data_IF_743490757284
#
_entry.id   IF_743490757284
#
_cell.length_a   1.000
_cell.length_b   1.000
_cell.length_c   1.000
_cell.angle_alpha   90.00
_cell.angle_beta   90.00
_cell.angle_gamma   90.00
#
_symmetry.space_group_name_H-M   'P 1'
#
loop_
_entity.id
_entity.type
_entity.pdbx_description
1 polymer ?
#
# COMPACT_ATOMS: atom_id res chain seq x y z
N UNK A 1 3.43 -17.41 -6.13
CA UNK A 1 5.07 -16.90 -6.41
C UNK A 1 4.90 -15.66 -5.22
N UNK A 2 5.76 -15.23 -4.58
CA UNK A 2 5.44 -14.12 -3.65
C UNK A 2 5.86 -12.83 -4.32
N UNK A 3 6.10 -12.89 -5.66
CA UNK A 3 5.86 -11.77 -6.31
C UNK A 3 4.66 -11.41 -6.63
N UNK A 4 3.75 -12.17 -7.28
CA UNK A 4 2.67 -11.79 -6.93
C UNK A 4 1.85 -10.91 -5.89
N UNK A 5 2.01 -11.41 -5.30
CA UNK A 5 1.36 -10.49 -3.62
C UNK A 5 2.06 -9.31 -3.72
N UNK A 6 3.92 -9.01 -4.10
CA UNK A 6 4.30 -7.53 -3.97
C UNK A 6 3.55 -6.77 -5.19
N UNK A 7 2.78 -7.32 -6.23
CA UNK A 7 2.33 -6.68 -7.32
C UNK A 7 0.92 -6.07 -6.64
N UNK A 8 0.53 -7.13 -5.83
CA UNK A 8 -0.90 -6.80 -5.48
C UNK A 8 -0.74 -5.74 -3.91
N UNK A 9 0.10 -5.82 -3.80
CA UNK A 9 0.74 -4.73 -2.04
C UNK A 9 0.77 -3.59 -2.62
N UNK A 10 1.64 -3.23 -3.99
CA UNK A 10 2.15 -2.25 -4.37
C UNK A 10 0.57 -1.38 -4.85
N UNK A 11 -0.25 -2.31 -5.44
CA UNK A 11 -1.58 -1.96 -6.28
C UNK A 11 -2.35 -1.63 -5.13
N UNK A 12 -2.79 -1.96 -3.88
CA UNK A 12 -3.59 -1.41 -2.85
C UNK A 12 -2.86 -0.42 -2.51
N UNK A 13 -1.61 0.21 -1.95
CA UNK A 13 -1.24 0.99 -1.67
C UNK A 13 -1.39 2.62 -2.51
N UNK A 14 -1.41 2.09 -4.03
CA UNK A 14 -1.45 3.47 -5.10
C UNK A 14 -3.14 3.68 -5.11
N UNK A 15 -4.21 2.47 -5.05
CA UNK A 15 -5.10 2.79 -4.66
C UNK A 15 -5.68 3.37 -3.39
N UNK A 16 -4.77 3.08 -2.44
CA UNK A 16 -5.35 4.13 -1.00
C UNK A 16 -4.16 5.59 -1.20
N UNK A 17 -3.92 6.03 -2.16
CA UNK A 17 -3.14 7.38 -2.61
C UNK A 17 -1.80 7.36 -1.52
N UNK A 18 -1.81 6.05 -1.38
CA UNK A 18 -0.04 5.89 -0.51
C UNK A 18 1.40 5.96 -1.43
N UNK A 19 2.09 6.70 -1.67
CA UNK A 19 3.27 6.64 -2.44
C UNK A 19 3.75 4.82 -3.05
N UNK A 20 3.20 4.78 -3.77
CA UNK A 20 4.06 3.07 -3.46
C UNK A 20 5.66 3.32 -3.99
N UNK A 21 6.07 3.72 -4.38
CA UNK A 21 7.14 3.85 -4.98
C UNK A 21 8.18 4.52 -3.97
N UNK A 22 7.67 5.20 -2.90
CA UNK A 22 8.14 5.90 -1.54
C UNK A 22 8.37 4.44 -0.37
N UNK A 23 7.82 3.31 -0.58
CA UNK A 23 8.26 2.38 0.09
C UNK A 23 9.72 1.65 -0.01
N UNK A 24 10.47 1.90 -1.09
CA UNK A 24 11.82 1.73 -0.87
C UNK A 24 12.62 2.85 -0.44
N UNK A 25 11.97 4.08 -0.67
CA UNK A 25 13.09 5.67 0.34
C UNK A 25 12.74 5.77 1.66
N UNK A 26 11.38 5.56 1.87
CA UNK A 26 10.73 5.67 3.30
C UNK A 26 9.75 4.90 3.57
N UNK A 27 9.62 3.47 3.80
CA UNK A 27 8.67 2.61 3.95
C UNK A 27 8.14 2.87 5.35
N UNK A 28 8.26 3.71 6.25
CA UNK A 28 8.22 3.93 7.65
C UNK A 28 6.27 5.24 7.47
N UNK A 29 7.11 6.28 6.17
CA UNK A 29 5.98 7.23 5.93
C UNK A 29 4.45 6.22 4.87
N UNK A 30 5.13 5.80 3.96
CA UNK A 30 4.12 4.70 3.63
C UNK A 30 3.39 3.54 4.55
N UNK A 31 3.74 2.81 5.43
CA UNK A 31 2.89 1.91 6.26
C UNK A 31 2.20 2.91 7.11
N UNK A 32 2.33 4.49 7.46
CA UNK A 32 1.58 4.95 8.30
C UNK A 32 0.93 5.68 7.68
N UNK A 33 0.73 5.99 6.45
CA UNK A 33 -0.16 6.11 5.29
C UNK A 33 -1.35 5.54 5.08
N UNK A 34 -1.37 3.45 5.01
CA UNK A 34 -1.73 2.53 4.93
C UNK A 34 -2.47 2.17 6.46
N UNK A 35 -1.87 2.84 7.67
CA UNK A 35 -2.68 2.67 8.52
C UNK A 35 -3.32 3.71 9.06
N UNK A 36 -3.18 4.51 8.27
CA UNK A 36 -4.33 5.90 8.68
C UNK A 36 -5.71 5.98 7.68
N UNK A 37 -5.55 5.12 6.38
CA UNK A 37 -6.28 4.44 5.31
C UNK A 37 -7.72 4.12 5.85
N UNK A 38 -9.12 4.65 5.92
CA UNK A 38 -9.61 3.79 6.58
C UNK A 38 -10.13 1.83 5.83
N UNK A 39 -11.02 1.34 7.03
CA UNK A 39 -10.35 0.01 6.74
C UNK A 39 -11.16 -0.74 5.59
N UNK A 40 -12.48 0.13 5.55
CA UNK A 40 -13.55 -0.12 4.57
C UNK A 40 -12.85 0.10 2.84
N UNK A 41 -12.10 1.06 2.64
CA UNK A 41 -11.12 1.25 1.23
C UNK A 41 -10.57 0.07 0.86
N UNK A 42 -9.84 -0.70 1.79
CA UNK A 42 -9.11 -1.93 1.86
C UNK A 42 -10.02 -3.09 1.61
N UNK A 43 -10.96 -3.29 2.35
CA UNK A 43 -11.88 -4.19 2.30
C UNK A 43 -12.14 -4.44 0.61
N UNK A 44 -12.51 -3.33 -0.07
CA UNK A 44 -13.38 -3.66 -1.38
C UNK A 44 -12.16 -4.07 -2.38
N UNK A 45 -11.41 -4.53 -2.41
CA UNK A 45 -10.53 -4.82 -3.24
C UNK A 45 -10.05 -6.32 -2.66
#
# INVERSE_FOLDING_TARGET
TGERAVEIGMSVIDDCNCNSTMLKESPHLVLACMRSVDAKTISVQ
#
